data_IF_795050047082
#
_entry.id   IF_795050047082
#
_cell.length_a   1.000
_cell.length_b   1.000
_cell.length_c   1.000
_cell.angle_alpha   90.00
_cell.angle_beta   90.00
_cell.angle_gamma   90.00
#
_symmetry.space_group_name_H-M   'P 1'
#
loop_
_entity.id
_entity.type
_entity.pdbx_description
1 polymer ?
#
# COMPACT_ATOMS: atom_id res chain seq x y z
N UNK A 1 -20.93 6.20 43.05
CA UNK A 1 -20.74 5.49 42.08
C UNK A 1 -21.26 4.15 41.44
N UNK A 2 -22.29 3.98 40.79
CA UNK A 2 -23.36 2.59 40.43
C UNK A 2 -22.72 2.49 39.12
N UNK A 3 -21.66 0.82 39.25
CA UNK A 3 -21.16 -0.02 38.15
C UNK A 3 -23.11 -0.32 37.69
N UNK A 4 -23.40 0.24 36.60
CA UNK A 4 -24.30 -0.30 35.59
C UNK A 4 -23.74 -1.00 34.98
N UNK A 5 -22.99 -2.57 35.43
CA UNK A 5 -22.84 -3.82 34.49
C UNK A 5 -24.26 -4.30 33.94
N UNK A 6 -24.45 -3.80 32.50
CA UNK A 6 -25.83 -4.57 32.00
C UNK A 6 -25.14 -6.03 31.81
N UNK A 7 -25.29 -6.86 32.40
CA UNK A 7 -25.02 -8.55 32.06
C UNK A 7 -25.96 -8.65 31.37
N UNK A 8 -25.81 -8.62 30.22
CA UNK A 8 -26.46 -9.42 28.78
C UNK A 8 -27.01 -10.82 29.41
N UNK A 9 -28.41 -11.15 29.30
CA UNK A 9 -28.57 -12.64 29.49
C UNK A 9 -27.81 -13.90 29.04
N UNK A 10 -26.99 -14.63 29.23
CA UNK A 10 -26.70 -15.77 28.68
C UNK A 10 -27.52 -16.10 27.34
N UNK A 11 -28.98 -16.26 27.68
CA UNK A 11 -29.92 -16.84 26.55
C UNK A 11 -29.99 -15.81 25.46
N UNK A 12 -29.85 -14.34 25.50
CA UNK A 12 -29.36 -13.49 24.23
C UNK A 12 -28.44 -13.97 24.04
N UNK A 13 -27.24 -13.72 24.55
CA UNK A 13 -25.56 -14.47 23.98
C UNK A 13 -25.83 -15.14 23.15
N UNK A 14 -26.52 -16.34 23.38
CA UNK A 14 -26.56 -17.77 22.77
C UNK A 14 -27.40 -17.29 21.40
N UNK A 15 -29.00 -16.61 21.70
CA UNK A 15 -29.06 -16.09 20.56
C UNK A 15 -28.50 -15.05 18.89
N UNK A 16 -27.86 -14.39 19.74
CA UNK A 16 -27.22 -13.42 19.12
C UNK A 16 -25.82 -14.03 18.06
N UNK A 17 -25.11 -14.81 18.88
CA UNK A 17 -24.08 -15.81 18.23
C UNK A 17 -24.93 -16.70 17.02
N UNK A 18 -25.83 -17.07 17.17
CA UNK A 18 -26.65 -17.88 16.32
C UNK A 18 -26.92 -17.47 15.11
N UNK A 19 -27.22 -16.11 15.03
CA UNK A 19 -27.75 -14.98 13.99
C UNK A 19 -26.29 -14.41 13.61
N UNK A 20 -25.46 -14.43 14.35
CA UNK A 20 -23.57 -13.98 14.28
C UNK A 20 -23.37 -12.66 14.05
N UNK A 21 -24.11 -12.22 15.06
CA UNK A 21 -24.32 -10.78 14.81
C UNK A 21 -22.71 -10.35 15.69
N UNK A 22 -22.09 -8.71 15.10
CA UNK A 22 -20.69 -8.56 15.68
C UNK A 22 -20.74 -7.81 16.82
N UNK A 23 -21.98 -7.31 17.31
CA UNK A 23 -21.63 -7.03 18.98
C UNK A 23 -21.21 -7.42 19.90
N UNK A 24 -22.50 -9.04 19.64
CA UNK A 24 -22.24 -9.68 20.71
C UNK A 24 -20.84 -10.75 20.78
N UNK A 25 -20.16 -11.04 19.56
CA UNK A 25 -19.04 -11.48 19.19
C UNK A 25 -17.89 -10.20 20.19
N UNK A 26 -18.81 -8.86 20.20
CA UNK A 26 -17.28 -8.23 20.62
C UNK A 26 -17.86 -7.87 22.40
N UNK A 27 -18.73 -8.23 22.66
CA UNK A 27 -18.73 -8.49 23.76
C UNK A 27 -18.41 -9.65 24.81
N UNK A 28 -18.82 -10.90 24.23
CA UNK A 28 -17.87 -12.06 24.42
C UNK A 28 -16.36 -12.13 24.39
N UNK A 29 -16.11 -11.20 23.49
CA UNK A 29 -14.58 -11.03 23.48
C UNK A 29 -13.89 -9.91 24.35
N UNK A 30 -14.33 -9.00 24.88
CA UNK A 30 -14.14 -7.93 25.89
C UNK A 30 -14.26 -9.09 27.54
N UNK A 31 -15.01 -9.56 27.63
CA UNK A 31 -15.52 -10.29 28.99
C UNK A 31 -14.90 -11.62 28.95
N UNK A 32 -15.35 -12.14 27.98
CA UNK A 32 -14.21 -13.93 28.69
C UNK A 32 -13.18 -13.84 28.01
N UNK A 33 -12.29 -12.82 27.19
CA UNK A 33 -10.97 -13.59 26.12
C UNK A 33 -9.92 -14.12 27.51
N UNK A 34 -9.92 -12.72 28.35
CA UNK A 34 -8.95 -13.24 29.49
C UNK A 34 -8.98 -14.55 30.66
N UNK A 35 -10.21 -14.89 30.73
CA UNK A 35 -10.77 -15.79 31.68
C UNK A 35 -10.60 -16.92 31.30
N UNK A 36 -10.71 -17.76 29.18
CA UNK A 36 -10.99 -18.25 29.13
C UNK A 36 -8.92 -18.08 28.80
N UNK A 37 -8.07 -17.52 28.42
CA UNK A 37 -6.88 -17.50 28.39
C UNK A 37 -6.25 -17.75 29.40
N UNK A 38 -7.09 -17.90 30.87
CA UNK A 38 -6.42 -17.89 32.35
C UNK A 38 -6.73 -19.45 32.81
N UNK A 39 -8.12 -20.00 32.22
CA UNK A 39 -8.09 -21.28 32.04
C UNK A 39 -7.49 -22.13 31.52
N UNK A 40 -6.74 -21.82 30.48
CA UNK A 40 -6.13 -22.58 29.06
C UNK A 40 -4.53 -22.83 29.69
N UNK A 41 -4.54 -21.52 30.76
CA UNK A 41 -2.46 -21.32 31.48
C UNK A 41 -2.86 -22.20 32.50
N UNK A 42 -3.78 -22.39 33.09
CA UNK A 42 -4.03 -23.33 34.29
C UNK A 42 -3.96 -25.06 34.04
N UNK A 43 -4.46 -24.75 32.49
CA UNK A 43 -4.93 -26.02 31.93
C UNK A 43 -3.15 -26.55 31.47
N UNK A 44 -2.08 -26.07 31.68
CA UNK A 44 -0.35 -26.17 31.06
C UNK A 44 -0.33 -25.47 30.05
N UNK A 45 -1.11 -24.43 29.11
CA UNK A 45 -0.55 -23.57 28.29
C UNK A 45 -0.19 -22.28 28.69
N UNK A 46 0.38 -21.41 27.71
CA UNK A 46 0.34 -20.05 28.13
C UNK A 46 -0.09 -19.35 27.92
N UNK A 47 -0.16 -18.06 28.20
CA UNK A 47 -1.78 -17.13 28.00
C UNK A 47 -1.66 -16.81 26.18
N UNK A 48 -0.56 -16.87 25.69
CA UNK A 48 -0.67 -16.98 24.10
C UNK A 48 -1.22 -18.02 23.48
N UNK A 49 -1.18 -19.14 24.31
CA UNK A 49 -2.03 -20.38 23.63
C UNK A 49 -3.49 -19.98 23.92
N UNK A 50 -3.86 -19.30 25.42
CA UNK A 50 -5.02 -19.40 25.59
C UNK A 50 -6.00 -18.27 24.89
N UNK A 51 -5.00 -16.83 24.60
CA UNK A 51 -6.13 -16.26 23.51
C UNK A 51 -6.32 -17.19 21.88
N UNK A 52 -5.26 -18.19 21.76
CA UNK A 52 -5.90 -18.88 20.28
C UNK A 52 -6.49 -19.90 20.21
N UNK A 53 -7.06 -20.27 21.38
CA UNK A 53 -7.81 -21.29 21.76
C UNK A 53 -9.26 -20.73 22.50
N UNK A 54 -9.07 -19.67 22.42
CA UNK A 54 -10.41 -18.83 23.13
C UNK A 54 -11.33 -18.48 21.74
N UNK A 55 -10.54 -17.73 20.84
CA UNK A 55 -10.93 -17.79 19.36
C UNK A 55 -11.15 -18.76 18.65
N UNK A 56 -10.85 -20.26 18.68
CA UNK A 56 -11.06 -21.16 18.10
C UNK A 56 -12.08 -21.61 19.00
N UNK A 57 -12.26 -21.68 20.06
CA UNK A 57 -13.78 -22.20 21.04
C UNK A 57 -14.91 -21.29 20.76
N UNK A 58 -14.61 -20.00 20.59
CA UNK A 58 -15.97 -18.81 20.43
C UNK A 58 -16.26 -18.94 18.71
N UNK A 59 -15.49 -19.36 17.68
CA UNK A 59 -15.73 -19.34 16.84
C UNK A 59 -16.91 -20.69 16.54
N UNK A 60 -16.49 -22.05 17.56
CA UNK A 60 -16.86 -22.77 17.53
C UNK A 60 -18.32 -22.78 18.05
N UNK A 61 -18.33 -22.54 19.11
CA UNK A 61 -19.19 -21.81 20.01
C UNK A 61 -20.48 -21.52 19.32
N UNK A 62 -20.27 -19.85 17.68
CA UNK A 62 -20.94 -19.64 17.34
C UNK A 62 -21.73 -20.47 15.59
N UNK A 63 -20.53 -21.49 15.76
CA UNK A 63 -20.98 -22.59 14.81
C UNK A 63 -21.98 -23.41 15.31
N UNK A 64 -21.98 -23.89 16.76
CA UNK A 64 -22.97 -25.00 17.54
C UNK A 64 -24.08 -24.30 17.73
N UNK A 65 -24.00 -22.96 17.91
CA UNK A 65 -25.22 -22.34 18.08
C UNK A 65 -26.54 -22.09 16.98
N UNK A 66 -25.38 -21.92 15.58
CA UNK A 66 -26.22 -22.04 14.35
C UNK A 66 -26.91 -23.33 13.70
N UNK A 67 -26.03 -24.43 14.75
CA UNK A 67 -26.75 -25.76 14.66
C UNK A 67 -28.03 -25.87 15.35
N UNK A 68 -28.20 -25.01 16.65
CA UNK A 68 -29.10 -25.56 17.39
C UNK A 68 -28.38 -26.68 18.38
N UNK A 69 -27.14 -26.50 18.59
CA UNK A 69 -26.42 -27.66 19.40
C UNK A 69 -26.00 -27.61 20.83
N UNK A 70 -25.83 -26.79 21.15
CA UNK A 70 -25.80 -25.70 22.30
C UNK A 70 -26.92 -25.72 23.57
N UNK A 71 -26.19 -26.32 24.97
CA UNK A 71 -27.57 -26.07 26.27
C UNK A 71 -26.94 -24.99 26.42
N UNK A 72 -27.96 -23.96 25.99
CA UNK A 72 -28.31 -23.05 26.70
C UNK A 72 -28.48 -22.49 28.11
N UNK A 73 -28.57 -23.51 28.93
CA UNK A 73 -28.51 -23.30 30.49
C UNK A 73 -27.30 -23.31 31.38
N UNK A 74 -26.26 -23.46 30.27
CA UNK A 74 -24.85 -23.06 30.53
C UNK A 74 -24.60 -21.29 30.42
N UNK A 75 -23.84 -21.38 31.40
CA UNK A 75 -23.14 -19.48 31.20
C UNK A 75 -22.18 -19.98 29.84
N UNK A 76 -21.92 -18.71 29.20
CA UNK A 76 -21.17 -18.62 28.06
C UNK A 76 -19.82 -18.68 28.15
N UNK A 77 -19.78 -18.17 29.55
CA UNK A 77 -18.24 -17.83 29.79
C UNK A 77 -17.71 -19.34 30.50
N UNK A 78 -18.21 -19.98 31.22
CA UNK A 78 -18.08 -21.73 30.97
C UNK A 78 -18.03 -22.38 30.08
N UNK A 79 -19.24 -22.39 29.21
CA UNK A 79 -19.10 -23.45 28.06
C UNK A 79 -17.61 -22.85 27.31
N UNK A 80 -17.09 -21.56 27.05
CA UNK A 80 -16.11 -21.18 26.69
C UNK A 80 -14.66 -21.41 27.20
N UNK A 81 -14.60 -21.23 28.57
CA UNK A 81 -13.68 -22.02 29.18
C UNK A 81 -13.04 -23.03 29.14
N UNK A 82 -14.31 -24.35 28.72
CA UNK A 82 -14.14 -25.69 29.06
C UNK A 82 -13.94 -26.27 27.61
N UNK A 83 -14.68 -25.75 26.49
CA UNK A 83 -14.22 -25.67 25.12
C UNK A 83 -13.10 -25.47 24.69
N UNK A 84 -12.62 -24.25 25.22
CA UNK A 84 -11.07 -24.04 25.02
C UNK A 84 -9.78 -24.31 25.49
N UNK A 85 -10.44 -25.31 27.06
CA UNK A 85 -9.25 -25.87 27.13
C UNK A 85 -9.02 -27.62 26.87
N UNK A 86 -10.95 -27.94 26.35
CA UNK A 86 -10.71 -29.21 25.60
C UNK A 86 -9.92 -29.24 24.38
N UNK A 87 -10.09 -27.93 23.47
CA UNK A 87 -9.26 -28.05 22.28
C UNK A 87 -7.81 -28.24 22.77
N UNK A 88 -7.32 -27.26 23.32
CA UNK A 88 -5.74 -27.12 24.20
C UNK A 88 -5.38 -28.11 24.46
N UNK A 89 -5.86 -29.47 25.10
CA UNK A 89 -5.67 -30.29 25.58
C UNK A 89 -5.56 -31.56 24.43
N UNK A 90 -6.68 -31.87 23.70
CA UNK A 90 -6.36 -32.94 22.64
C UNK A 90 -5.47 -32.08 21.73
N UNK A 91 -4.83 -30.83 21.19
CA UNK A 91 -3.67 -30.17 20.73
C UNK A 91 -2.81 -30.57 21.45
N UNK A 92 -2.30 -30.67 22.53
CA UNK A 92 -0.95 -30.88 23.67
C UNK A 92 -1.14 -32.45 23.48
N UNK A 93 -1.97 -33.32 23.02
CA UNK A 93 -1.67 -34.67 23.36
C UNK A 93 -1.56 -35.20 21.58
N UNK A 94 -1.87 -34.25 20.83
CA UNK A 94 -1.87 -34.91 19.08
C UNK A 94 -0.40 -34.15 19.01
N UNK A 95 0.31 -33.30 19.63
CA UNK A 95 1.86 -32.92 19.93
C UNK A 95 2.58 -33.38 21.05
N UNK A 96 2.35 -34.26 21.59
CA UNK A 96 2.95 -35.06 22.59
C UNK A 96 3.40 -34.39 23.49
N UNK A 97 3.03 -33.59 23.67
CA UNK A 97 3.07 -32.25 24.54
C UNK A 97 2.73 -32.85 25.98
N UNK A 98 3.83 -32.47 27.59
CA UNK A 98 3.81 -33.26 28.68
C UNK A 98 2.87 -31.88 29.60
N UNK A 99 1.51 -32.42 29.74
CA UNK A 99 0.65 -31.12 30.48
C UNK A 99 1.07 -31.58 31.98
N UNK A 100 1.70 -30.98 32.73
CA UNK A 100 1.98 -31.07 34.33
C UNK A 100 0.94 -30.59 34.80
N UNK A 101 -0.09 -30.91 34.84
CA UNK A 101 -1.80 -30.13 35.58
C UNK A 101 -2.30 -31.42 35.90
N UNK A 102 -2.45 -31.83 37.45
CA UNK A 102 -3.65 -32.16 38.09
C UNK A 102 -4.66 -31.46 37.98
N UNK A 103 -5.59 -31.50 37.84
CA UNK A 103 -7.23 -30.82 37.45
C UNK A 103 -7.88 -31.54 37.90
N UNK A 104 -8.34 -31.90 38.76
CA UNK A 104 -9.83 -31.84 39.03
C UNK A 104 -10.55 -31.73 38.06
N UNK A 105 -11.29 -32.47 37.55
CA UNK A 105 -12.35 -32.41 36.21
C UNK A 105 -13.35 -31.75 36.53
N UNK A 106 -13.84 -30.51 36.66
CA UNK A 106 -15.21 -30.03 37.40
C UNK A 106 -15.89 -30.67 36.47
N UNK A 107 -17.47 -30.43 36.57
CA UNK A 107 -18.68 -30.95 35.92
C UNK A 107 -18.45 -30.33 34.54
N UNK A 108 -18.54 -30.76 33.38
CA UNK A 108 -17.96 -30.01 32.06
C UNK A 108 -19.22 -29.83 31.39
N UNK A 109 -19.37 -29.19 30.95
CA UNK A 109 -20.75 -28.80 30.38
C UNK A 109 -20.60 -29.77 28.64
N UNK A 110 -21.65 -30.76 28.45
CA UNK A 110 -21.56 -31.36 27.35
C UNK A 110 -20.85 -30.83 26.13
N UNK A 111 -19.52 -31.32 25.82
CA UNK A 111 -18.90 -31.04 24.82
C UNK A 111 -19.13 -31.41 23.55
N UNK A 112 -18.62 -31.16 22.43
CA UNK A 112 -18.46 -31.88 21.22
C UNK A 112 -17.39 -32.88 21.65
N UNK A 113 -17.54 -34.01 20.71
CA UNK A 113 -16.19 -35.14 20.74
C UNK A 113 -14.95 -34.35 20.25
N UNK A 114 -13.91 -35.35 20.36
CA UNK A 114 -12.31 -35.51 20.26
C UNK A 114 -12.40 -35.46 19.05
N UNK A 115 -13.02 -35.83 18.40
CA UNK A 115 -12.89 -36.11 16.31
C UNK A 115 -13.79 -34.44 16.05
N UNK A 116 -14.64 -34.23 16.14
CA UNK A 116 -15.22 -32.97 15.98
C UNK A 116 -14.57 -31.82 16.54
N UNK A 117 -14.06 -32.17 17.84
CA UNK A 117 -13.19 -30.74 17.67
C UNK A 117 -11.68 -30.76 17.09
N UNK A 118 -11.12 -31.78 17.05
CA UNK A 118 -9.74 -32.22 16.04
C UNK A 118 -10.16 -31.58 14.61
N UNK A 119 -11.56 -32.31 13.72
CA UNK A 119 -11.84 -31.45 12.79
C UNK A 119 -11.73 -30.04 12.25
N UNK A 120 -12.42 -29.39 13.60
CA UNK A 120 -12.90 -27.79 13.80
C UNK A 120 -11.56 -27.04 13.59
N UNK A 121 -10.58 -27.85 14.21
CA UNK A 121 -9.48 -27.51 14.40
C UNK A 121 -8.39 -27.44 13.08
N UNK A 122 -8.68 -28.32 12.13
CA UNK A 122 -8.37 -28.30 11.04
C UNK A 122 -9.34 -27.66 9.86
N UNK A 123 -10.39 -27.25 10.45
CA UNK A 123 -11.11 -25.83 9.43
C UNK A 123 -10.66 -24.76 9.60
N UNK A 124 -10.19 -24.49 11.04
CA UNK A 124 -9.25 -23.03 11.43
C UNK A 124 -8.07 -22.95 11.05
N UNK A 125 -7.50 -24.04 10.80
CA UNK A 125 -6.61 -23.98 9.95
C UNK A 125 -5.96 -23.87 9.03
N UNK A 126 -7.01 -24.55 8.17
CA UNK A 126 -7.46 -24.27 6.41
C UNK A 126 -7.17 -22.69 6.39
N UNK A 127 -8.62 -22.17 6.57
CA UNK A 127 -8.44 -20.98 6.59
C UNK A 127 -7.17 -19.97 7.05
N UNK A 128 -6.64 -20.21 7.98
CA UNK A 128 -5.76 -19.62 8.21
C UNK A 128 -4.98 -19.29 7.12
N UNK A 129 -4.40 -20.75 6.87
CA UNK A 129 -3.05 -21.23 5.57
C UNK A 129 -3.62 -20.09 4.15
N UNK A 130 -5.42 -20.36 4.03
CA UNK A 130 -5.73 -19.96 2.94
C UNK A 130 -5.54 -18.57 2.47
N UNK A 131 -5.85 -17.63 3.62
CA UNK A 131 -5.93 -16.29 4.10
C UNK A 131 -4.15 -16.31 3.56
N UNK A 132 -3.23 -16.87 3.41
CA UNK A 132 -1.75 -16.27 3.63
C UNK A 132 -1.42 -16.16 2.12
N UNK A 133 -2.18 -16.88 1.04
CA UNK A 133 -1.90 -17.15 0.03
C UNK A 133 -2.09 -16.15 -1.12
N UNK A 134 -1.18 -16.89 -2.31
CA UNK A 134 -1.41 -15.54 -3.55
C UNK A 134 -2.79 -15.64 -4.11
N UNK A 135 -3.31 -13.91 -4.49
CA UNK A 135 -4.71 -13.93 -5.20
C UNK A 135 -4.91 -15.09 -6.26
N UNK A 136 -4.44 -15.41 -7.42
CA UNK A 136 -4.96 -16.08 -8.23
C UNK A 136 -4.81 -17.58 -7.68
N UNK A 137 -4.06 -17.85 -6.40
CA UNK A 137 -4.27 -19.58 -5.72
C UNK A 137 -5.63 -19.30 -5.15
N UNK A 138 -5.44 -18.51 -4.19
CA UNK A 138 -6.79 -18.16 -3.01
C UNK A 138 -8.33 -18.41 -3.95
N UNK A 139 -8.20 -18.06 -5.55
CA UNK A 139 -9.55 -18.09 -6.26
C UNK A 139 -9.94 -18.95 -6.65
N UNK A 140 -8.76 -19.56 -7.41
CA UNK A 140 -8.68 -21.47 -7.99
C UNK A 140 -9.15 -22.40 -6.40
N UNK A 141 -8.47 -23.00 -5.55
CA UNK A 141 -8.81 -22.89 -4.41
C UNK A 141 -10.24 -23.00 -3.97
N UNK A 142 -10.69 -21.80 -3.66
CA UNK A 142 -11.93 -21.26 -3.46
C UNK A 142 -13.18 -22.00 -4.54
N UNK A 143 -13.06 -21.91 -5.95
CA UNK A 143 -13.91 -22.75 -7.08
C UNK A 143 -13.54 -23.88 -7.10
N UNK A 144 -12.55 -24.41 -6.93
CA UNK A 144 -12.58 -25.76 -6.49
C UNK A 144 -13.08 -26.73 -5.00
N UNK A 145 -13.46 -25.57 -4.63
CA UNK A 145 -14.08 -26.03 -2.95
C UNK A 145 -15.93 -26.19 -3.19
N UNK A 146 -16.32 -24.99 -4.12
CA UNK A 146 -17.52 -24.66 -4.38
C UNK A 146 -17.81 -25.82 -5.38
N UNK A 147 -16.76 -26.50 -5.93
CA UNK A 147 -17.26 -27.50 -7.03
C UNK A 147 -17.33 -28.96 -6.02
N UNK A 148 -16.56 -29.00 -4.85
CA UNK A 148 -16.33 -30.07 -4.05
C UNK A 148 -17.59 -30.43 -2.74
N UNK A 149 -18.28 -28.74 -2.54
CA UNK A 149 -19.26 -28.85 -1.80
C UNK A 149 -21.07 -29.57 -2.62
N UNK A 150 -20.68 -29.10 -3.58
CA UNK A 150 -22.01 -30.06 -4.84
C UNK A 150 -21.98 -31.08 -5.11
N UNK A 151 -20.97 -32.03 -4.33
CA UNK A 151 -20.42 -33.18 -4.49
C UNK A 151 -20.01 -33.54 -5.96
N UNK A 152 -19.56 -32.78 -6.83
CA UNK A 152 -18.82 -32.54 -8.31
C UNK A 152 -16.91 -32.40 -8.32
N UNK A 153 -16.82 -34.16 -8.20
CA UNK A 153 -15.65 -34.38 -8.25
C UNK A 153 -14.60 -33.17 -9.18
N UNK A 154 -13.76 -32.45 -9.39
CA UNK A 154 -13.28 -31.54 -10.28
C UNK A 154 -11.99 -32.15 -10.31
N UNK A 155 -12.38 -32.73 -11.47
CA UNK A 155 -11.04 -33.29 -12.23
C UNK A 155 -10.23 -32.53 -12.35
N UNK A 156 -9.06 -32.50 -11.81
CA UNK A 156 -7.40 -31.64 -11.49
C UNK A 156 -6.94 -32.21 -12.43
N UNK A 157 -6.57 -31.50 -13.49
CA UNK A 157 -5.03 -31.96 -14.47
C UNK A 157 -4.19 -32.15 -13.66
N UNK A 158 -2.71 -32.93 -13.35
CA UNK A 158 -1.66 -32.90 -12.33
C UNK A 158 -1.02 -31.80 -13.01
N UNK A 159 -0.87 -31.13 -14.12
CA UNK A 159 -0.15 -30.03 -14.92
C UNK A 159 -1.03 -29.13 -14.55
N UNK A 160 -2.06 -28.53 -14.48
CA UNK A 160 -2.78 -27.69 -14.17
C UNK A 160 -2.07 -26.07 -13.12
N UNK A 161 -2.55 -25.29 -13.21
CA UNK A 161 -2.54 -23.91 -12.44
C UNK A 161 -3.27 -24.46 -11.35
N UNK A 162 -4.46 -25.33 -11.01
CA UNK A 162 -5.43 -26.09 -10.05
C UNK A 162 -4.03 -26.66 -8.83
N UNK A 163 -3.67 -27.59 -9.71
CA UNK A 163 -2.57 -28.65 -9.06
C UNK A 163 -1.71 -28.06 -7.87
N UNK A 164 -1.18 -26.95 -9.18
CA UNK A 164 0.17 -26.64 -8.36
C UNK A 164 -0.36 -25.65 -6.91
N UNK A 165 -1.37 -25.08 -7.11
CA UNK A 165 -2.47 -24.13 -6.01
C UNK A 165 -2.62 -25.76 -5.19
N UNK A 166 -2.87 -26.32 -5.51
CA UNK A 166 -3.28 -27.29 -3.89
C UNK A 166 -2.70 -28.03 -3.81
N UNK A 167 -1.53 -28.40 -4.61
CA UNK A 167 -0.20 -28.73 -4.02
C UNK A 167 0.47 -27.54 -2.74
N UNK A 168 0.52 -26.69 -3.61
CA UNK A 168 0.91 -25.25 -2.71
C UNK A 168 0.43 -25.29 -1.08
N UNK A 169 -1.06 -25.64 -0.94
CA UNK A 169 -1.97 -25.74 -0.08
C UNK A 169 -1.99 -26.43 1.04
N UNK A 170 -1.87 -27.61 0.39
CA UNK A 170 -1.23 -28.98 1.18
C UNK A 170 0.21 -28.94 1.76
N UNK A 171 1.13 -28.30 0.78
CA UNK A 171 2.45 -27.94 1.52
C UNK A 171 2.34 -27.03 2.91
N UNK A 172 1.61 -25.73 2.77
CA UNK A 172 1.46 -25.19 3.91
C UNK A 172 0.43 -25.88 4.93
N UNK A 173 -0.32 -26.62 4.51
CA UNK A 173 -1.11 -26.96 6.26
C UNK A 173 -0.46 -28.59 6.46
N UNK A 174 0.67 -29.17 6.07
CA UNK A 174 1.54 -30.14 6.59
C UNK A 174 0.87 -31.30 6.50
N UNK A 175 -0.12 -31.49 5.76
CA UNK A 175 -1.06 -32.03 6.03
C UNK A 175 -0.88 -33.71 5.22
N UNK A 176 -1.13 -34.81 5.90
CA UNK A 176 -0.18 -36.25 4.96
C UNK A 176 -2.10 -36.62 4.81
N UNK A 177 -3.02 -36.15 4.94
CA UNK A 177 -4.09 -36.70 4.65
C UNK A 177 -4.61 -37.31 3.36
N UNK A 178 -4.54 -39.08 2.83
CA UNK A 178 -4.77 -39.19 1.79
C UNK A 178 -5.97 -38.93 0.95
N UNK A 179 -6.99 -38.30 1.44
CA UNK A 179 -8.25 -37.61 1.20
C UNK A 179 -7.65 -36.58 0.24
N UNK A 180 -6.54 -36.06 0.10
CA UNK A 180 -6.15 -34.97 -1.12
C UNK A 180 -5.85 -35.49 -2.53
N UNK A 181 -5.74 -37.10 -2.38
CA UNK A 181 -5.84 -38.03 -3.48
C UNK A 181 -6.68 -37.61 -4.38
N UNK A 182 -7.74 -37.42 -3.66
CA UNK A 182 -9.86 -37.07 -4.41
C UNK A 182 -10.03 -35.98 -4.56
N UNK A 183 -9.07 -35.09 -3.86
CA UNK A 183 -9.88 -33.47 -3.87
C UNK A 183 -9.38 -32.94 -2.79
N UNK A 184 -9.68 -31.78 -2.52
CA UNK A 184 -9.95 -30.92 -1.16
C UNK A 184 -10.94 -31.77 -0.14
N UNK A 185 -10.03 -32.27 1.09
CA UNK A 185 -10.96 -32.97 1.99
C UNK A 185 -11.27 -32.24 2.86
N UNK A 186 -12.65 -32.85 2.93
CA UNK A 186 -13.98 -32.31 3.74
C UNK A 186 -13.89 -31.22 4.70
N UNK A 187 -13.17 -30.99 5.51
CA UNK A 187 -12.49 -29.85 6.46
C UNK A 187 -12.23 -28.43 5.88
N UNK A 188 -11.36 -28.96 4.82
CA UNK A 188 -10.99 -27.59 4.07
C UNK A 188 -12.11 -27.07 3.49
N UNK A 189 -12.81 -28.02 2.80
CA UNK A 189 -14.06 -27.49 2.06
C UNK A 189 -14.90 -26.71 2.73
N UNK A 190 -15.79 -26.97 4.10
CA UNK A 190 -16.30 -26.44 4.90
C UNK A 190 -15.72 -25.04 4.92
N UNK A 191 -14.27 -25.09 5.50
CA UNK A 191 -13.87 -24.01 6.26
C UNK A 191 -13.82 -22.84 4.75
N UNK A 192 -13.83 -22.90 3.20
CA UNK A 192 -13.73 -22.51 2.54
C UNK A 192 -14.79 -21.88 1.65
N UNK A 193 -15.98 -22.98 2.35
CA UNK A 193 -17.51 -22.80 1.72
C UNK A 193 -18.38 -22.18 2.29
N UNK A 194 -18.33 -22.82 4.31
CA UNK A 194 -19.44 -22.46 4.95
C UNK A 194 -19.83 -21.28 5.00
N UNK A 195 -20.98 -20.85 4.92
CA UNK A 195 -21.31 -19.49 5.25
C UNK A 195 -21.34 -18.78 6.66
N UNK A 196 -21.93 -19.58 7.83
CA UNK A 196 -21.68 -19.67 8.87
C UNK A 196 -20.34 -18.86 9.72
N UNK A 197 -19.81 -20.23 9.23
CA UNK A 197 -17.89 -20.48 9.63
C UNK A 197 -17.27 -19.12 8.84
N UNK A 198 -17.45 -18.71 7.96
CA UNK A 198 -16.72 -17.58 7.15
C UNK A 198 -17.42 -16.41 7.67
N UNK A 199 -18.64 -16.43 8.43
CA UNK A 199 -18.86 -15.28 8.47
C UNK A 199 -18.21 -15.07 10.10
N UNK A 200 -18.78 -15.42 11.12
CA UNK A 200 -17.92 -16.27 12.06
C UNK A 200 -16.54 -15.52 12.57
N UNK A 201 -15.44 -16.02 11.42
CA UNK A 201 -14.31 -16.58 11.46
C UNK A 201 -14.37 -14.67 10.88
N UNK A 202 -14.71 -14.33 10.07
CA UNK A 202 -14.69 -12.84 9.56
C UNK A 202 -14.20 -11.79 10.61
N UNK A 203 -15.39 -11.92 11.43
CA UNK A 203 -15.85 -11.35 12.84
C UNK A 203 -14.96 -11.30 14.05
N UNK A 204 -14.36 -13.01 14.06
CA UNK A 204 -13.23 -12.86 14.94
C UNK A 204 -11.99 -12.10 14.84
N UNK A 205 -11.15 -12.04 13.21
CA UNK A 205 -10.64 -11.73 12.71
C UNK A 205 -10.40 -10.13 12.68
N UNK A 206 -11.54 -9.48 12.66
CA UNK A 206 -11.63 -8.13 12.79
C UNK A 206 -11.46 -7.62 13.98
N UNK A 207 -11.89 -8.09 15.28
CA UNK A 207 -11.72 -7.89 16.46
C UNK A 207 -10.65 -8.10 16.80
N UNK A 208 -9.76 -9.02 16.36
CA UNK A 208 -8.17 -9.42 16.42
C UNK A 208 -7.32 -8.52 16.26
N UNK A 209 -8.06 -8.04 14.52
CA UNK A 209 -6.78 -7.07 13.77
C UNK A 209 -7.29 -5.48 14.71
N UNK A 210 -8.57 -5.10 15.72
CA UNK A 210 -8.45 -4.30 16.46
C UNK A 210 -7.38 -4.34 17.47
N UNK A 211 -7.64 -4.79 17.96
CA UNK A 211 -6.79 -4.95 19.24
C UNK A 211 -5.69 -5.53 19.23
N UNK A 212 -4.72 -5.91 18.05
CA UNK A 212 -3.52 -5.83 17.66
C UNK A 212 -2.87 -4.20 17.22
N UNK A 213 -3.90 -3.60 16.91
CA UNK A 213 -3.80 -2.05 16.63
C UNK A 213 -3.62 -1.03 17.96
N UNK A 214 -3.97 -2.00 19.32
CA UNK A 214 -4.39 -1.44 20.10
C UNK A 214 -5.22 -1.13 20.84
N UNK A 215 -6.53 -0.90 20.11
CA UNK A 215 -7.91 -0.69 20.49
C UNK A 215 -8.55 -1.35 21.29
N UNK A 216 -9.27 -1.14 22.65
CA UNK A 216 -9.96 -1.83 23.17
C UNK A 216 -11.13 -2.43 22.73
N UNK A 217 -11.63 -3.84 22.86
CA UNK A 217 -12.48 -4.08 22.13
C UNK A 217 -14.40 -3.86 23.35
N UNK A 218 -14.69 -2.63 22.71
CA UNK A 218 -15.81 -2.14 23.26
C UNK A 218 -16.96 -2.45 22.04
N UNK A 219 -18.24 -3.21 22.70
CA UNK A 219 -19.12 -2.84 21.89
C UNK A 219 -19.07 -1.24 21.04
N UNK A 220 -19.47 -1.40 19.99
CA UNK A 220 -19.83 0.08 19.27
C UNK A 220 -20.87 0.45 19.74
N UNK A 221 -21.52 1.68 20.07
CA UNK A 221 -22.67 2.03 20.08
C UNK A 221 -23.31 2.70 19.18
N UNK A 222 -24.51 2.38 19.09
CA UNK A 222 -25.11 2.36 17.74
C UNK A 222 -24.74 3.75 17.14
N UNK A 223 -24.95 3.53 15.67
CA UNK A 223 -25.13 4.74 14.62
C UNK A 223 -25.35 6.29 15.00
N UNK A 224 -24.22 6.93 16.06
CA UNK A 224 -24.03 8.72 16.28
C UNK A 224 -22.42 8.66 15.64
N UNK A 225 -21.58 7.73 16.07
CA UNK A 225 -20.00 8.09 15.83
C UNK A 225 -19.73 8.34 14.43
N UNK A 226 -20.03 7.32 13.77
CA UNK A 226 -20.13 7.27 12.20
C UNK A 226 -20.41 8.56 11.69
N UNK A 227 -22.04 9.26 12.16
CA UNK A 227 -22.34 10.37 11.39
C UNK A 227 -21.34 11.72 11.58
N UNK A 228 -20.79 11.77 12.93
CA UNK A 228 -19.61 13.09 13.26
C UNK A 228 -18.32 12.73 12.86
N UNK A 229 -17.99 11.40 12.89
CA UNK A 229 -16.21 11.48 11.95
C UNK A 229 -16.61 11.39 10.53
N UNK A 230 -17.85 11.21 10.07
CA UNK A 230 -18.21 11.56 8.53
C UNK A 230 -18.30 12.97 8.49
N UNK A 231 -18.83 13.80 9.03
CA UNK A 231 -19.39 14.77 9.18
C UNK A 231 -17.75 15.47 9.00
N UNK A 232 -16.99 15.40 10.38
CA UNK A 232 -15.58 15.47 10.67
C UNK A 232 -14.45 15.87 9.80
N UNK A 233 -14.60 14.56 8.73
CA UNK A 233 -14.21 14.11 7.93
C UNK A 233 -14.55 15.10 6.95
N UNK A 234 -15.79 15.17 6.81
CA UNK A 234 -16.04 16.43 5.40
C UNK A 234 -15.82 17.45 5.77
N UNK A 235 -15.94 17.93 6.78
CA UNK A 235 -14.98 19.35 7.22
C UNK A 235 -13.45 19.70 6.91
N UNK A 236 -12.98 18.70 7.45
CA UNK A 236 -11.45 18.41 7.00
C UNK A 236 -11.33 18.41 5.63
N UNK A 237 -12.63 17.88 4.74
CA UNK A 237 -12.11 17.35 3.28
C UNK A 237 -12.48 18.98 2.37
N UNK A 238 -13.70 20.03 3.04
CA UNK A 238 -13.64 20.59 2.51
C UNK A 238 -12.85 21.92 2.93
N UNK A 239 -12.18 21.79 4.11
CA UNK A 239 -11.19 22.90 4.59
C UNK A 239 -9.67 22.61 3.88
N UNK A 240 -9.52 21.43 3.48
CA UNK A 240 -8.34 21.07 2.70
C UNK A 240 -8.89 21.22 1.32
N UNK A 241 -9.88 21.21 0.35
CA UNK A 241 -9.97 21.68 -0.37
C UNK A 241 -10.01 22.81 -1.01
N UNK A 242 -10.61 23.78 0.22
CA UNK A 242 -10.86 24.90 0.34
C UNK A 242 -9.47 25.59 0.79
N UNK A 243 -8.62 25.52 1.61
CA UNK A 243 -6.68 25.66 1.70
C UNK A 243 -6.22 24.96 0.14
N UNK A 244 -6.77 24.16 -0.14
CA UNK A 244 -6.21 24.26 -1.92
C UNK A 244 -6.15 24.76 -2.95
N UNK A 245 -7.68 25.41 -2.55
CA UNK A 245 -8.10 25.88 -4.09
C UNK A 245 -7.74 27.69 -3.46
N UNK A 246 -7.09 27.93 -2.31
CA UNK A 246 -7.26 29.50 -2.09
C UNK A 246 -5.61 29.75 -2.08
N UNK A 247 -4.62 28.21 -1.58
CA UNK A 247 -3.50 28.26 -1.84
C UNK A 247 -3.02 27.23 -2.85
N UNK A 248 -2.55 28.36 -4.17
CA UNK A 248 -2.04 27.36 -5.38
C UNK A 248 -0.45 27.54 -5.17
N UNK A 249 0.48 27.14 -3.90
CA UNK A 249 1.49 26.71 -4.00
C UNK A 249 1.68 25.69 -5.26
N UNK A 250 2.18 25.95 -5.93
CA UNK A 250 2.47 25.25 -7.31
C UNK A 250 3.96 24.29 -7.00
N UNK A 251 3.60 23.26 -6.79
CA UNK A 251 4.71 22.52 -6.92
C UNK A 251 6.20 22.74 -8.02
N UNK A 252 7.37 22.75 -7.36
CA UNK A 252 8.50 23.09 -8.11
C UNK A 252 8.17 22.58 -9.18
N UNK A 253 7.83 21.19 -9.53
CA UNK A 253 7.58 20.28 -10.59
C UNK A 253 6.26 21.47 -11.82
N UNK A 254 5.34 21.60 -11.08
CA UNK A 254 4.37 22.81 -12.11
C UNK A 254 4.94 24.31 -11.68
N UNK A 255 5.93 24.64 -11.52
CA UNK A 255 6.78 25.83 -11.88
C UNK A 255 7.00 25.70 -12.98
N UNK A 256 8.34 24.54 -12.59
CA UNK A 256 8.82 24.05 -13.99
C UNK A 256 8.26 24.01 -15.47
N UNK A 257 7.17 23.06 -15.42
CA UNK A 257 6.50 22.45 -16.43
C UNK A 257 5.79 23.84 -17.31
N UNK A 258 5.24 25.04 -15.92
CA UNK A 258 4.21 26.25 -17.08
C UNK A 258 5.21 27.07 -17.40
N UNK A 259 6.81 27.40 -17.14
CA UNK A 259 7.54 28.16 -18.00
C UNK A 259 8.73 27.77 -18.80
N UNK A 260 9.10 26.57 -18.90
CA UNK A 260 9.75 25.79 -19.85
C UNK A 260 9.39 25.37 -21.02
N UNK A 261 9.32 26.56 -22.06
CA UNK A 261 9.17 26.40 -23.40
C UNK A 261 10.14 26.48 -23.91
N UNK A 262 11.10 24.85 -24.37
CA UNK A 262 11.81 25.00 -25.13
C UNK A 262 11.57 25.90 -26.60
N UNK A 263 13.11 25.98 -27.30
CA UNK A 263 12.83 26.19 -28.60
C UNK A 263 12.23 25.27 -29.79
N UNK A 264 11.74 25.46 -30.91
CA UNK A 264 10.89 24.48 -31.62
C UNK A 264 12.12 24.10 -32.80
N UNK A 265 13.52 25.01 -32.58
CA UNK A 265 14.54 24.48 -33.74
C UNK A 265 15.73 25.12 -33.36
N UNK A 266 17.11 25.29 -32.96
CA UNK A 266 17.91 25.41 -32.88
C UNK A 266 18.22 26.54 -33.66
N UNK A 267 18.48 26.42 -34.48
CA UNK A 267 18.62 27.46 -35.78
C UNK A 267 17.76 28.70 -35.92
N UNK A 268 16.95 28.21 -35.62
CA UNK A 268 15.89 29.14 -35.21
C UNK A 268 16.19 30.23 -34.47
N UNK A 269 16.07 29.36 -33.40
CA UNK A 269 16.59 30.18 -31.72
C UNK A 269 17.96 30.78 -31.75
N UNK A 270 18.74 30.30 -32.51
CA UNK A 270 20.15 31.28 -32.49
C UNK A 270 19.93 32.22 -33.27
N UNK A 271 19.28 32.16 -34.30
CA UNK A 271 19.20 33.59 -34.99
C UNK A 271 18.41 34.51 -34.64
N UNK A 272 17.29 34.12 -34.16
CA UNK A 272 16.63 35.15 -33.17
C UNK A 272 17.45 35.76 -31.75
N UNK A 273 18.13 35.16 -31.30
CA UNK A 273 19.27 35.07 -30.52
C UNK A 273 19.97 36.34 -31.21
N UNK A 274 21.22 36.28 -32.05
CA UNK A 274 21.68 37.18 -32.85
C UNK A 274 21.35 38.43 -33.05
N UNK A 275 19.74 37.98 -33.77
CA UNK A 275 19.45 39.72 -34.16
C UNK A 275 18.61 40.35 -32.43
N UNK A 276 17.96 39.71 -31.88
CA UNK A 276 17.67 40.56 -30.48
C UNK A 276 18.99 40.99 -29.76
N UNK A 277 20.28 40.50 -29.76
CA UNK A 277 21.61 40.73 -28.90
C UNK A 277 22.43 41.57 -30.06
N UNK A 278 22.07 41.77 -31.08
CA UNK A 278 23.03 42.48 -32.11
C UNK A 278 24.33 42.11 -32.39
N UNK A 279 24.04 40.42 -32.55
CA UNK A 279 26.00 39.83 -32.77
C UNK A 279 25.92 39.93 -34.18
N UNK A 280 27.03 40.05 -34.89
CA UNK A 280 27.55 39.12 -35.97
C UNK A 280 27.48 37.84 -35.90
N UNK A 281 26.70 37.71 -37.08
CA UNK A 281 26.75 36.18 -37.53
C UNK A 281 28.25 35.72 -38.26
N UNK A 282 29.28 35.68 -37.43
CA UNK A 282 31.01 35.94 -37.78
C UNK A 282 31.09 33.64 -37.33
N UNK A 283 29.91 33.26 -37.81
CA UNK A 283 30.03 31.97 -36.93
C UNK A 283 30.85 30.65 -38.06
N UNK A 284 32.14 30.06 -37.79
CA UNK A 284 32.80 29.32 -39.12
C UNK A 284 31.68 28.30 -39.74
N UNK A 285 31.27 28.14 -41.32
CA UNK A 285 31.00 27.49 -42.01
C UNK A 285 30.06 25.80 -41.29
N UNK A 286 31.77 25.51 -41.10
CA UNK A 286 31.78 23.94 -39.97
C UNK A 286 30.61 23.80 -38.95
N UNK A 287 30.78 25.23 -38.21
CA UNK A 287 30.09 25.27 -37.15
C UNK A 287 28.29 25.15 -37.64
N UNK A 288 27.85 26.19 -38.62
CA UNK A 288 26.35 26.35 -39.13
C UNK A 288 26.01 24.71 -39.68
N UNK A 289 26.76 24.09 -40.23
CA UNK A 289 26.47 22.80 -41.02
C UNK A 289 26.29 21.71 -39.52
N UNK A 290 27.02 21.94 -38.84
CA UNK A 290 26.91 20.88 -37.39
C UNK A 290 25.71 21.32 -36.40
N UNK A 291 25.23 22.24 -36.60
CA UNK A 291 24.36 22.97 -36.14
C UNK A 291 22.84 22.81 -36.98
N UNK A 292 22.98 22.73 -38.05
CA UNK A 292 21.78 22.20 -39.09
C UNK A 292 21.77 20.59 -38.51
N UNK A 293 22.60 19.79 -38.48
CA UNK A 293 22.48 18.47 -38.67
C UNK A 293 22.14 18.15 -37.36
N UNK A 294 22.01 18.84 -36.00
CA UNK A 294 21.51 18.61 -34.73
C UNK A 294 20.23 19.44 -35.14
N UNK A 295 19.84 20.51 -35.42
CA UNK A 295 18.91 20.64 -35.81
C UNK A 295 17.75 20.19 -36.25
N UNK A 296 17.79 19.47 -37.52
CA UNK A 296 17.35 18.53 -38.32
C UNK A 296 16.52 17.05 -36.75
N UNK A 297 17.67 16.29 -36.53
CA UNK A 297 17.25 15.05 -35.22
C UNK A 297 16.37 16.34 -33.90
N UNK A 298 16.61 17.31 -33.41
CA UNK A 298 16.17 18.27 -32.99
C UNK A 298 14.51 18.37 -33.02
N UNK A 299 14.17 18.59 -34.42
CA UNK A 299 12.88 18.99 -34.97
C UNK A 299 11.85 17.69 -34.69
N UNK A 300 12.81 16.55 -35.39
CA UNK A 300 12.02 15.20 -35.00
C UNK A 300 11.76 14.35 -32.93
N UNK A 301 12.15 15.81 -32.38
CA UNK A 301 12.19 14.99 -31.01
C UNK A 301 13.38 13.78 -30.67
N UNK A 302 14.31 13.50 -31.54
CA UNK A 302 15.21 12.40 -31.43
C UNK A 302 16.24 13.46 -30.71
N UNK A 303 16.12 13.83 -29.74
CA UNK A 303 17.37 14.52 -28.72
C UNK A 303 18.19 13.70 -28.26
N UNK A 304 18.77 12.50 -28.35
CA UNK A 304 19.66 11.58 -28.29
C UNK A 304 20.52 11.87 -29.23
N UNK A 305 19.75 11.84 -30.43
CA UNK A 305 20.69 11.77 -31.94
C UNK A 305 21.10 13.65 -31.91
N UNK A 306 20.07 14.44 -31.58
CA UNK A 306 20.41 15.66 -31.57
C UNK A 306 22.08 16.17 -30.55
N UNK A 307 22.12 15.87 -29.65
CA UNK A 307 23.36 15.15 -28.25
C UNK A 307 24.37 14.93 -28.83
N UNK A 308 24.12 13.96 -29.88
CA UNK A 308 25.34 13.08 -30.26
C UNK A 308 26.17 13.77 -31.50
N UNK A 309 25.12 14.49 -31.95
CA UNK A 309 25.82 15.17 -32.92
C UNK A 309 26.75 16.25 -32.46
N UNK A 310 26.42 17.05 -31.26
CA UNK A 310 26.90 18.42 -30.93
C UNK A 310 28.06 17.82 -29.69
N UNK A 311 27.84 16.71 -29.26
CA UNK A 311 28.87 15.88 -28.00
C UNK A 311 30.44 16.31 -28.94
N UNK A 312 30.86 15.70 -29.51
CA UNK A 312 32.51 16.19 -30.13
C UNK A 312 32.66 17.18 -29.81
N UNK A 313 31.99 18.32 -30.55
CA UNK A 313 32.85 19.47 -30.72
C UNK A 313 32.52 20.63 -29.47
N UNK A 314 31.49 19.64 -28.42
CA UNK A 314 31.36 20.59 -27.13
C UNK A 314 32.91 20.20 -26.49
N UNK A 315 33.34 19.23 -26.49
CA UNK A 315 34.18 18.85 -25.57
C UNK A 315 35.89 19.47 -26.49
N UNK A 316 36.02 19.74 -27.49
CA UNK A 316 36.88 20.76 -27.99
C UNK A 316 36.84 22.30 -27.29
N UNK A 317 37.73 22.21 -26.34
CA UNK A 317 37.86 23.54 -25.70
C UNK A 317 38.23 24.33 -26.22
N UNK A 318 38.58 24.82 -27.44
CA UNK A 318 39.63 25.45 -28.37
C UNK A 318 38.63 26.06 -29.55
N UNK A 319 37.49 25.13 -29.78
CA UNK A 319 36.18 24.79 -30.97
C UNK A 319 35.82 26.44 -30.98
N UNK A 320 35.64 27.31 -32.01
CA UNK A 320 34.81 28.42 -32.02
C UNK A 320 33.61 27.74 -31.96
N UNK A 321 33.21 26.80 -32.37
CA UNK A 321 31.21 26.38 -32.25
C UNK A 321 31.14 26.10 -30.38
N UNK A 322 32.26 25.85 -29.71
CA UNK A 322 32.09 25.24 -28.37
C UNK A 322 30.90 25.61 -27.59
N UNK A 323 30.57 27.09 -27.48
CA UNK A 323 29.65 27.77 -26.67
C UNK A 323 27.95 27.12 -27.03
N UNK A 324 27.58 27.36 -28.30
CA UNK A 324 26.68 26.75 -29.39
C UNK A 324 26.64 25.49 -28.99
N UNK A 325 27.14 24.39 -29.14
CA UNK A 325 27.34 23.72 -29.04
C UNK A 325 26.97 23.09 -27.08
N UNK A 326 27.65 23.74 -26.43
CA UNK A 326 27.42 23.53 -24.64
C UNK A 326 25.92 24.02 -24.72
N UNK A 327 25.64 25.25 -25.42
CA UNK A 327 24.19 25.55 -24.94
C UNK A 327 23.27 25.24 -25.19
N UNK A 328 23.30 24.26 -26.37
CA UNK A 328 22.25 23.73 -26.92
C UNK A 328 22.08 22.06 -26.93
N UNK A 329 23.60 21.59 -26.36
CA UNK A 329 23.07 20.46 -25.20
C UNK A 329 22.57 20.42 -24.09
N UNK A 330 22.69 22.26 -23.44
CA UNK A 330 21.53 22.00 -22.01
C UNK A 330 20.44 22.00 -22.41
N UNK A 331 20.44 23.00 -23.27
CA UNK A 331 18.65 22.67 -23.41
C UNK A 331 18.26 21.18 -23.90
N UNK A 332 18.81 20.28 -24.35
CA UNK A 332 18.30 19.27 -25.14
C UNK A 332 18.52 18.71 -23.42
N UNK A 333 19.63 18.59 -22.49
CA UNK A 333 19.40 17.90 -20.97
C UNK A 333 17.91 17.97 -20.60
N UNK A 334 17.55 19.57 -20.76
CA UNK A 334 16.48 19.98 -20.18
C UNK A 334 15.56 19.07 -20.39
N UNK A 335 15.47 18.55 -21.87
CA UNK A 335 13.97 17.75 -22.86
C UNK A 335 14.22 16.29 -21.90
N UNK A 336 15.63 15.92 -22.11
CA UNK A 336 16.18 14.58 -21.27
C UNK A 336 16.13 14.67 -20.30
N UNK A 337 15.15 15.48 -19.02
CA UNK A 337 15.05 15.61 -17.94
C UNK A 337 16.46 15.35 -17.51
N UNK A 338 17.37 15.58 -17.70
CA UNK A 338 18.82 15.85 -16.60
C UNK A 338 19.29 17.07 -16.51
N UNK A 339 18.63 17.88 -15.34
CA UNK A 339 18.98 18.65 -15.22
C UNK A 339 20.35 19.32 -14.46
N UNK A 340 20.81 18.21 -14.05
CA UNK A 340 22.50 18.01 -13.91
C UNK A 340 23.21 18.36 -15.45
N UNK A 341 23.38 17.98 -15.89
CA UNK A 341 23.90 17.71 -17.50
C UNK A 341 23.80 19.32 -17.98
N UNK A 342 22.73 19.79 -17.26
CA UNK A 342 22.31 21.61 -18.08
C UNK A 342 23.30 22.15 -17.55
N UNK A 343 23.16 21.67 -15.96
CA UNK A 343 24.10 22.95 -15.39
C UNK A 343 25.61 22.92 -15.87
N UNK A 344 26.20 21.55 -15.72
CA UNK A 344 27.87 21.09 -16.30
C UNK A 344 27.92 21.52 -17.40
N UNK A 345 26.78 21.70 -18.63
CA UNK A 345 26.92 22.75 -20.10
C UNK A 345 27.57 23.85 -19.67
N UNK A 346 25.99 24.54 -19.15
CA UNK A 346 26.19 26.18 -18.83
C UNK A 346 26.99 26.06 -18.27
N UNK A 347 27.98 25.61 -17.30
CA UNK A 347 29.46 26.34 -16.76
C UNK A 347 30.20 26.31 -17.71
N UNK A 348 30.49 25.55 -18.41
CA UNK A 348 31.21 25.20 -19.11
C UNK A 348 31.64 26.56 -20.38
N UNK A 349 30.31 27.18 -21.00
CA UNK A 349 30.22 27.96 -21.56
C UNK A 349 31.06 29.58 -21.07
N UNK A 350 32.09 29.64 -21.96
CA UNK A 350 33.18 30.99 -21.70
C UNK A 350 32.28 32.30 -22.23
N UNK A 351 32.38 32.08 -23.29
CA UNK A 351 31.45 33.59 -23.68
C UNK A 351 30.23 33.67 -22.66
N UNK A 352 30.57 34.68 -21.91
CA UNK A 352 28.90 35.13 -21.01
C UNK A 352 28.14 36.09 -21.72
N UNK A 353 28.93 36.93 -23.22
CA UNK A 353 28.62 38.41 -23.69
C UNK A 353 27.61 37.81 -24.16
N UNK A 354 27.84 36.61 -24.90
CA UNK A 354 26.66 36.58 -26.48
C UNK A 354 25.38 35.70 -25.63
N UNK A 355 25.66 35.37 -24.30
CA UNK A 355 24.70 33.88 -24.08
C UNK A 355 23.96 34.55 -22.46
N UNK A 356 24.70 35.53 -21.56
CA UNK A 356 24.73 35.78 -20.02
C UNK A 356 23.34 35.44 -19.99
N UNK A 357 22.51 36.23 -20.05
CA UNK A 357 20.89 36.36 -19.95
C UNK A 357 20.38 34.85 -20.03
N UNK A 358 21.04 34.53 -21.27
CA UNK A 358 19.99 32.58 -21.39
C UNK A 358 20.42 31.80 -20.66
N UNK A 359 21.80 31.73 -20.27
CA UNK A 359 22.70 30.90 -19.08
C UNK A 359 21.52 31.19 -17.87
N UNK A 360 21.80 31.96 -17.14
CA UNK A 360 20.78 32.50 -15.82
C UNK A 360 19.30 31.53 -16.09
N UNK A 361 18.97 31.59 -17.03
CA UNK A 361 17.15 31.81 -17.18
C UNK A 361 17.15 29.70 -17.39
N UNK A 362 18.21 29.38 -18.19
CA UNK A 362 18.17 27.99 -18.65
C UNK A 362 19.12 27.09 -17.04
N UNK A 363 19.82 27.86 -16.48
CA UNK A 363 20.08 27.48 -15.04
C UNK A 363 19.28 27.59 -14.14
N UNK A 364 18.11 28.17 -13.95
CA UNK A 364 17.63 28.66 -13.04
C UNK A 364 16.37 27.83 -13.00
N UNK A 365 15.99 26.97 -14.38
CA UNK A 365 14.73 26.73 -14.77
C UNK A 365 15.53 24.58 -14.45
N UNK A 366 16.57 24.16 -14.32
CA UNK A 366 17.67 23.59 -14.36
C UNK A 366 17.28 23.14 -12.56
N UNK A 367 17.18 24.51 -11.63
CA UNK A 367 17.49 23.96 -10.54
C UNK A 367 16.16 23.96 -9.90
N UNK A 368 15.32 24.52 -10.74
CA UNK A 368 13.50 24.49 -10.42
C UNK A 368 13.44 22.82 -10.93
N UNK A 369 13.48 22.25 -11.68
CA UNK A 369 13.54 21.29 -12.14
C UNK A 369 14.13 20.10 -11.00
N UNK A 370 15.17 20.86 -10.89
CA UNK A 370 16.30 19.69 -9.56
C UNK A 370 15.59 19.80 -8.10
N UNK A 371 14.79 21.03 -7.91
CA UNK A 371 13.67 20.88 -6.79
C UNK A 371 12.26 20.49 -6.89
N UNK A 372 12.16 20.10 -8.05
CA UNK A 372 10.91 19.69 -8.38
C UNK A 372 11.23 17.69 -8.01
N UNK A 373 12.52 16.96 -8.35
CA UNK A 373 12.90 16.13 -7.63
C UNK A 373 13.03 16.11 -6.19
N UNK A 374 14.03 16.80 -5.76
CA UNK A 374 14.16 17.12 -4.46
C UNK A 374 13.85 18.43 -3.67
N UNK A 375 12.71 18.56 -2.85
CA UNK A 375 11.84 19.65 -2.39
C UNK A 375 12.86 20.46 -1.61
N UNK A 376 13.65 19.68 -1.12
CA UNK A 376 14.80 20.56 0.40
C UNK A 376 15.72 21.22 -0.54
N UNK A 377 15.47 21.89 -1.89
CA UNK A 377 16.49 22.41 -2.66
C UNK A 377 15.38 23.93 -3.42
N UNK A 378 13.85 24.12 -3.22
CA UNK A 378 13.16 24.65 -3.51
C UNK A 378 14.21 26.02 -3.23
N UNK A 379 14.82 26.08 -2.12
CA UNK A 379 15.43 27.66 -1.85
C UNK A 379 16.48 27.89 -2.61
N UNK A 380 17.50 26.73 -3.36
CA UNK A 380 18.44 26.43 -4.29
C UNK A 380 17.67 27.44 -5.83
N UNK A 381 16.62 26.91 -5.65
CA UNK A 381 15.53 27.28 -6.96
C UNK A 381 15.59 28.93 -7.00
N UNK A 382 14.87 29.08 -6.19
CA UNK A 382 14.46 30.45 -5.90
C UNK A 382 15.40 31.41 -5.65
N UNK A 383 16.67 31.31 -5.32
CA UNK A 383 17.45 32.11 -5.63
C UNK A 383 18.25 31.75 -6.62
N UNK A 384 18.32 31.02 -8.06
CA UNK A 384 18.54 31.01 -9.10
C UNK A 384 17.60 31.32 -10.12
N UNK A 385 16.11 31.36 -9.79
CA UNK A 385 15.13 32.48 -10.71
C UNK A 385 15.60 33.81 -10.03
N UNK A 386 15.81 34.09 -8.59
CA UNK A 386 15.80 35.50 -8.37
C UNK A 386 17.37 36.24 -9.27
N UNK A 387 17.86 35.43 -9.20
CA UNK A 387 19.44 36.15 -10.26
C UNK A 387 19.17 36.05 -11.70
N UNK A 388 17.86 35.07 -12.09
CA UNK A 388 17.52 34.86 -13.19
C UNK A 388 17.03 36.54 -13.61
N UNK A 389 16.61 36.90 -12.87
CA UNK A 389 15.48 38.31 -12.95
C UNK A 389 15.89 39.40 -12.68
N UNK A 390 17.64 39.54 -12.19
CA UNK A 390 18.06 40.50 -11.86
C UNK A 390 19.35 40.72 -13.48
N UNK A 391 19.13 39.70 -14.18
CA UNK A 391 20.28 39.38 -15.28
C UNK A 391 19.58 39.30 -16.51
N UNK A 392 18.07 39.20 -16.24
CA UNK A 392 17.53 39.44 -17.80
C UNK A 392 17.11 40.89 -18.11
N UNK A 393 17.42 41.00 -19.53
CA UNK A 393 16.75 42.50 -19.70
C UNK A 393 15.95 42.52 -20.38
N UNK A 394 15.21 41.51 -20.59
CA UNK A 394 13.59 40.76 -21.19
C UNK A 394 12.52 41.06 -20.35
N UNK A 395 11.24 42.16 -20.71
CA UNK A 395 10.53 42.27 -19.70
C UNK A 395 9.60 41.02 -19.72
N UNK A 396 9.76 40.41 -20.37
CA UNK A 396 8.85 39.08 -20.81
C UNK A 396 9.43 38.14 -20.17
N UNK A 397 10.36 37.62 -19.74
CA UNK A 397 11.19 36.95 -19.03
C UNK A 397 11.24 36.86 -17.21
N UNK A 398 11.42 38.48 -17.27
CA UNK A 398 11.32 38.91 -15.63
C UNK A 398 9.89 39.22 -15.10
N UNK A 399 9.03 39.17 -15.98
CA UNK A 399 7.73 39.20 -15.28
C UNK A 399 7.59 37.07 -14.98
N UNK A 400 8.00 36.77 -15.81
CA UNK A 400 7.96 34.94 -16.09
C UNK A 400 8.68 34.61 -14.57
N UNK A 401 9.60 35.42 -14.49
CA UNK A 401 11.04 35.45 -13.02
C UNK A 401 10.12 35.80 -11.99
N UNK A 402 9.16 36.79 -11.58
CA UNK A 402 8.26 37.38 -10.38
C UNK A 402 7.76 35.83 -10.37
N UNK A 403 6.44 35.90 -11.25
CA UNK A 403 5.33 34.67 -11.20
C UNK A 403 6.31 33.05 -10.81
N UNK A 404 7.51 32.73 -10.77
CA UNK A 404 7.94 31.60 -10.50
C UNK A 404 8.45 31.75 -9.56
N UNK A 405 8.99 33.29 -9.00
CA UNK A 405 9.42 33.94 -7.17
C UNK A 405 7.75 33.54 -6.38
N UNK A 406 7.07 34.10 -6.77
CA UNK A 406 5.85 34.02 -5.85
C UNK A 406 5.71 32.64 -5.71
N UNK A 407 5.56 31.82 -6.68
CA UNK A 407 4.86 29.89 -6.76
C UNK A 407 6.09 29.36 -5.66
N UNK A 408 7.08 29.92 -6.03
CA UNK A 408 8.75 29.23 -5.00
C UNK A 408 8.28 29.62 -3.24
N UNK A 409 7.43 30.53 -3.18
CA UNK A 409 8.25 31.93 -2.06
C UNK A 409 6.88 30.90 -0.76
N UNK A 410 5.97 30.55 -1.57
CA UNK A 410 5.06 29.54 -0.54
C UNK A 410 5.02 28.35 -0.66
#
# INVERSE_FOLDING_TARGET
MSNSSNSFSDESIYHDLSVLDPASFEAVYAECRRLVARAVNLAGGSMSDGFTFFRVALIHTAFLATENRLDTSIPISTFLESLATAHFKDWAKEKQIELHVETEEPENPALPDDASRSAFREQVRARRQWAGMESPCKKTLLELAKDASINVAPKVNKDSAAANCLEQYRKLLNSEDPAWSEGLPSWAVVALTDKPFQKAWSIAENIEGRISMGLSPTPEPESKSNRYVLILLGVILLGYAAWWFFDPSLSPGEVYNKNFEPPTSILADRDARLVRDSLDDNVPPACLEMLQEADRHYKQKDYYEAANVLYPVADEEESACQSEALFYLAIIALQLEDPGATIDCLARISDIESFGEDIYWYQALAFVKIAAINPLRKDIARRAVERARSNTELPERRAQAEKMLEQLSN
#
